data_IF_564047958217
#
_entry.id   IF_564047958217
#
_cell.length_a   1.000
_cell.length_b   1.000
_cell.length_c   1.000
_cell.angle_alpha   90.00
_cell.angle_beta   90.00
_cell.angle_gamma   90.00
#
_symmetry.space_group_name_H-M   'P 1'
#
loop_
_entity.id
_entity.type
_entity.pdbx_description
1 polymer ?
#
# COMPACT_ATOMS: atom_id res chain seq x y z
N UNK A 1 2.73 21.51 -41.07
CA UNK A 1 1.42 21.19 -39.77
C UNK A 1 1.86 20.53 -38.52
N UNK A 2 2.03 21.06 -37.29
CA UNK A 2 2.19 20.09 -36.13
C UNK A 2 0.81 19.34 -35.94
N UNK A 3 0.83 18.02 -36.23
CA UNK A 3 0.04 17.17 -35.98
C UNK A 3 -0.47 17.04 -34.60
N UNK A 4 -1.36 16.68 -34.05
CA UNK A 4 -1.24 16.86 -32.60
C UNK A 4 -1.18 14.81 -32.01
N UNK A 5 -0.88 14.57 -31.78
CA UNK A 5 -0.50 13.34 -31.01
C UNK A 5 -0.95 13.12 -29.43
N UNK A 6 -2.46 11.85 -29.75
CA UNK A 6 -3.37 12.05 -28.51
C UNK A 6 -2.77 10.54 -27.77
N UNK A 7 -2.29 10.32 -26.52
CA UNK A 7 -1.68 9.23 -25.66
C UNK A 7 -2.59 9.06 -24.57
N UNK A 8 -2.50 7.79 -24.17
CA UNK A 8 -3.56 7.42 -22.86
C UNK A 8 -2.38 7.74 -22.13
N UNK A 9 -2.56 7.55 -20.50
CA UNK A 9 -1.69 7.27 -19.58
C UNK A 9 -2.70 6.75 -18.31
N UNK A 10 -1.82 5.80 -17.90
CA UNK A 10 -2.35 4.60 -16.97
C UNK A 10 -2.78 5.44 -15.69
N UNK A 11 -3.49 5.47 -14.97
CA UNK A 11 -3.56 5.97 -13.51
C UNK A 11 -2.79 5.59 -12.53
N UNK A 12 -1.82 5.33 -13.02
CA UNK A 12 -0.53 4.95 -11.70
C UNK A 12 0.60 5.91 -11.97
N UNK A 13 0.39 5.97 -13.86
CA UNK A 13 1.57 7.36 -14.40
C UNK A 13 0.82 8.53 -14.35
N UNK A 14 -0.34 8.62 -13.99
CA UNK A 14 -1.02 10.11 -13.98
C UNK A 14 -0.65 10.61 -12.32
N UNK A 15 -0.42 9.41 -11.45
CA UNK A 15 -0.71 10.08 -9.84
C UNK A 15 1.33 9.76 -9.70
N UNK A 16 1.68 9.22 -10.58
CA UNK A 16 3.41 9.35 -10.59
C UNK A 16 3.39 10.84 -11.03
N UNK A 17 3.12 11.47 -11.89
CA UNK A 17 3.28 12.53 -12.38
C UNK A 17 3.06 13.50 -11.40
N UNK A 18 1.95 13.40 -10.50
CA UNK A 18 1.06 14.06 -9.91
C UNK A 18 1.13 13.88 -9.00
N UNK A 19 1.99 13.60 -8.08
CA UNK A 19 2.12 13.21 -6.79
C UNK A 19 1.34 14.04 -5.61
N UNK A 20 1.21 15.29 -6.18
CA UNK A 20 1.05 16.23 -5.33
C UNK A 20 -0.79 16.21 -4.67
N UNK A 21 -1.66 15.84 -5.58
CA UNK A 21 -2.82 15.35 -5.71
C UNK A 21 -3.39 14.43 -4.53
N UNK A 22 -2.17 13.42 -4.20
CA UNK A 22 -1.93 12.50 -3.68
C UNK A 22 -1.78 12.67 -1.97
N UNK A 23 -1.29 13.77 -1.93
CA UNK A 23 -0.57 14.28 -0.82
C UNK A 23 0.75 14.24 -0.45
N UNK A 24 1.81 13.67 -1.22
CA UNK A 24 2.88 13.18 -1.57
C UNK A 24 4.26 14.26 -1.81
N UNK A 25 4.08 15.81 -1.38
CA UNK A 25 4.24 17.01 -2.17
C UNK A 25 5.94 16.87 -1.83
N UNK A 26 6.39 16.34 -0.44
CA UNK A 26 7.46 16.41 0.11
C UNK A 26 7.96 15.36 1.14
N UNK A 27 9.00 14.90 1.80
CA UNK A 27 9.96 13.68 2.26
C UNK A 27 8.40 13.68 3.60
N UNK A 28 8.86 14.79 4.37
CA UNK A 28 7.71 14.87 6.01
C UNK A 28 6.55 14.25 5.39
N UNK A 29 5.82 15.15 4.90
CA UNK A 29 4.09 14.71 4.24
C UNK A 29 4.14 13.87 3.53
N UNK A 30 4.78 13.04 2.96
CA UNK A 30 4.63 11.82 2.38
C UNK A 30 4.82 10.62 3.34
N UNK A 31 5.81 10.75 4.45
CA UNK A 31 6.05 9.78 5.75
C UNK A 31 4.41 10.06 6.63
N UNK A 32 3.92 11.28 6.50
CA UNK A 32 2.63 11.49 7.68
C UNK A 32 1.74 11.04 6.67
N UNK A 33 1.24 11.16 5.28
CA UNK A 33 0.22 10.26 4.58
C UNK A 33 0.33 9.43 4.28
N UNK A 34 1.54 8.57 4.27
CA UNK A 34 1.85 7.07 4.17
C UNK A 34 0.91 6.32 5.35
N UNK A 35 1.39 6.69 6.71
CA UNK A 35 1.52 6.65 8.25
C UNK A 35 -0.23 6.60 8.44
N UNK A 36 -0.89 8.13 8.11
CA UNK A 36 -2.38 8.22 8.41
C UNK A 36 -3.34 7.05 7.05
N UNK A 37 -2.89 6.92 5.72
CA UNK A 37 -3.57 5.84 5.33
C UNK A 37 -3.18 4.44 5.82
N UNK A 38 -2.45 4.18 5.84
CA UNK A 38 -2.24 2.94 6.30
C UNK A 38 -2.89 2.95 7.90
N UNK A 39 -2.77 3.40 8.82
CA UNK A 39 -2.97 3.49 9.81
C UNK A 39 -4.83 3.30 9.51
N UNK A 40 -5.57 4.34 9.00
CA UNK A 40 -6.94 4.10 8.52
C UNK A 40 -7.22 3.53 8.03
N UNK A 41 -6.78 2.45 7.26
CA UNK A 41 -7.28 1.23 6.17
C UNK A 41 -7.03 0.06 7.92
N UNK A 42 -6.38 0.24 8.28
CA UNK A 42 -5.91 -0.79 9.77
C UNK A 42 -7.29 -0.77 10.69
N UNK A 43 -7.89 0.38 10.86
CA UNK A 43 -8.47 0.59 11.85
C UNK A 43 -10.06 0.34 11.11
N UNK A 44 -10.17 0.77 9.47
CA UNK A 44 -10.96 -0.35 8.86
C UNK A 44 -11.37 -1.35 8.75
N UNK A 45 -10.31 -2.30 8.63
CA UNK A 45 -9.98 -3.82 8.68
C UNK A 45 -10.50 -4.16 9.86
N UNK A 46 -10.41 -3.68 11.33
CA UNK A 46 -11.05 -4.44 12.69
C UNK A 46 -12.17 -4.10 12.59
N UNK A 47 -12.81 -2.87 12.15
CA UNK A 47 -13.61 -2.19 12.31
C UNK A 47 -15.14 -3.34 11.72
N UNK A 48 -14.34 -3.69 10.50
CA UNK A 48 -15.22 -4.76 9.49
C UNK A 48 -15.41 -6.60 10.38
N UNK A 49 -14.73 -6.49 11.30
CA UNK A 49 -14.81 -7.69 12.18
C UNK A 49 -15.21 -7.16 13.63
N UNK A 50 -15.67 -5.90 13.72
CA UNK A 50 -16.27 -5.64 14.86
C UNK A 50 -15.52 -6.29 16.27
N UNK A 51 -14.27 -6.17 16.05
CA UNK A 51 -12.95 -6.15 17.40
C UNK A 51 -12.16 -4.69 17.70
N UNK A 52 -11.67 -4.76 18.86
CA UNK A 52 -10.97 -3.64 19.10
C UNK A 52 -9.48 -3.78 18.36
N UNK A 53 -9.28 -2.47 17.76
CA UNK A 53 -7.96 -2.22 16.86
C UNK A 53 -6.93 -2.45 17.60
N UNK A 54 -5.94 -3.35 16.95
CA UNK A 54 -4.65 -3.22 17.76
C UNK A 54 -3.65 -2.97 15.95
N UNK A 55 -2.54 -1.93 16.28
CA UNK A 55 -2.08 -1.48 15.20
C UNK A 55 -0.95 -1.10 15.82
N UNK A 56 0.36 -1.64 15.11
CA UNK A 56 1.71 -1.37 15.78
C UNK A 56 2.09 -0.52 14.52
N UNK A 57 2.45 0.66 14.74
CA UNK A 57 3.47 1.09 13.95
C UNK A 57 4.75 1.63 14.25
N UNK A 58 6.18 1.16 13.51
CA UNK A 58 7.47 1.76 13.22
C UNK A 58 7.86 2.32 11.55
N UNK A 59 8.64 3.42 12.43
CA UNK A 59 8.90 4.00 11.33
C UNK A 59 10.90 3.37 12.33
N UNK A 60 11.57 3.61 10.98
CA UNK A 60 13.32 3.10 11.64
C UNK A 60 13.62 3.54 10.26
N UNK A 61 15.17 4.63 10.40
CA UNK A 61 15.75 5.04 9.74
C UNK A 61 16.87 3.72 8.84
N UNK A 62 16.92 3.88 7.54
CA UNK A 62 17.53 2.67 6.64
C UNK A 62 18.91 3.40 5.63
N UNK A 63 18.80 4.81 5.86
CA UNK A 63 19.93 5.37 5.10
C UNK A 63 19.52 6.68 4.61
N UNK A 64 20.52 7.24 4.03
CA UNK A 64 20.66 8.52 3.48
C UNK A 64 20.37 8.53 1.72
N UNK A 65 19.15 8.94 1.07
CA UNK A 65 19.35 8.35 -0.69
C UNK A 65 20.27 9.95 -0.98
N UNK A 66 20.54 11.14 -0.03
CA UNK A 66 21.18 12.21 -0.65
C UNK A 66 21.54 13.14 0.93
N UNK A 67 22.38 14.11 0.43
CA UNK A 67 22.49 15.01 1.68
C UNK A 67 21.45 15.36 2.64
N UNK A 68 20.48 15.96 1.71
CA UNK A 68 19.28 16.29 2.62
C UNK A 68 18.46 15.48 2.63
N UNK A 69 18.20 14.06 2.19
CA UNK A 69 17.36 13.37 2.19
C UNK A 69 17.17 11.72 2.85
N UNK A 70 16.85 11.60 3.90
CA UNK A 70 16.84 10.25 4.47
C UNK A 70 15.89 9.17 3.99
N UNK A 71 15.82 8.16 4.13
CA UNK A 71 15.77 7.33 3.91
C UNK A 71 14.76 6.35 5.04
N UNK A 72 13.41 6.00 5.12
CA UNK A 72 13.21 5.24 6.10
C UNK A 72 11.81 4.64 6.05
N UNK A 73 11.76 2.89 6.55
CA UNK A 73 11.34 1.77 6.31
C UNK A 73 9.79 2.41 7.50
N UNK A 74 8.73 2.11 6.92
CA UNK A 74 7.78 2.49 7.86
C UNK A 74 7.18 0.78 7.77
N UNK A 75 6.69 0.35 9.04
CA UNK A 75 6.11 -0.74 9.06
C UNK A 75 4.64 -0.57 9.88
N UNK A 76 3.62 -1.03 9.53
CA UNK A 76 2.12 -1.06 9.81
C UNK A 76 1.55 -2.01 10.07
N UNK A 77 1.27 -3.09 11.13
CA UNK A 77 0.71 -4.17 11.42
C UNK A 77 -0.59 -4.03 12.31
N UNK A 78 -1.72 -4.51 11.67
CA UNK A 78 -2.98 -4.78 12.37
C UNK A 78 -3.36 -6.05 12.33
N UNK A 79 -4.55 -6.33 13.62
CA UNK A 79 -5.12 -7.39 13.89
C UNK A 79 -6.25 -7.79 13.24
N UNK A 80 -6.54 -6.52 11.69
CA UNK A 80 -7.74 -6.78 11.34
C UNK A 80 -8.25 -7.97 10.46
N UNK A 81 -9.34 -7.86 9.60
CA UNK A 81 -9.96 -8.89 8.89
C UNK A 81 -8.98 -9.51 8.18
N UNK A 82 -7.83 -9.12 7.20
CA UNK A 82 -6.50 -9.43 6.46
C UNK A 82 -7.30 -9.26 5.30
N UNK A 83 -6.34 -10.11 3.94
CA UNK A 83 -6.62 -9.68 2.86
C UNK A 83 -6.46 -11.09 1.93
N UNK A 84 -7.15 -11.63 0.99
CA UNK A 84 -7.73 -12.94 1.16
C UNK A 84 -6.27 -13.09 -0.50
N UNK A 85 -5.51 -14.28 -0.35
CA UNK A 85 -3.66 -13.96 -1.47
C UNK A 85 -4.60 -13.81 -2.93
N UNK A 86 -5.37 -13.63 -3.33
CA UNK A 86 -5.54 -13.50 -4.37
C UNK A 86 -5.53 -12.29 -4.72
N UNK A 87 -6.18 -11.54 -3.82
CA UNK A 87 -6.53 -9.82 -4.10
C UNK A 87 -5.33 -9.37 -3.03
N UNK A 88 -4.10 -9.71 -2.71
CA UNK A 88 -2.94 -9.14 -2.14
C UNK A 88 -2.56 -8.62 -3.18
N UNK A 89 -1.82 -8.46 -4.43
CA UNK A 89 -0.87 -7.95 -5.28
C UNK A 89 -2.15 -6.66 -5.80
N UNK A 90 -3.23 -6.96 -5.84
CA UNK A 90 -4.05 -5.89 -6.98
C UNK A 90 -4.10 -4.39 -5.95
N UNK A 91 -4.16 -5.40 -4.46
CA UNK A 91 -4.91 -4.31 -3.55
C UNK A 91 -3.67 -3.07 -2.82
N UNK A 92 -2.74 -3.59 -3.28
CA UNK A 92 -1.35 -2.93 -3.09
C UNK A 92 -0.75 -2.37 -3.99
N UNK A 93 -0.86 -3.12 -4.73
CA UNK A 93 -0.01 -2.59 -6.72
C UNK A 93 -0.62 -2.34 -8.09
N UNK A 94 -1.97 -2.05 -7.48
CA UNK A 94 -2.95 -1.38 -8.84
C UNK A 94 -3.84 -0.16 -8.34
N UNK A 95 -2.90 1.22 -8.56
CA UNK A 95 -4.20 2.26 -8.41
C UNK A 95 -5.65 2.09 -8.94
N UNK A 96 -6.38 2.77 -7.91
CA UNK A 96 -7.83 3.36 -8.37
C UNK A 96 -8.68 1.37 -8.36
N UNK A 97 -8.08 0.15 -7.59
CA UNK A 97 -8.51 -1.25 -6.59
C UNK A 97 -8.98 -1.05 -5.64
N UNK A 98 -10.10 -1.39 -5.28
CA UNK A 98 -10.48 -1.33 -4.05
C UNK A 98 -11.77 -1.89 -3.43
N UNK A 99 -11.98 -2.17 -2.24
CA UNK A 99 -13.48 -3.37 -1.76
C UNK A 99 -14.21 -1.90 -1.11
N UNK A 100 -13.69 -0.63 -1.05
CA UNK A 100 -14.71 0.73 -0.62
C UNK A 100 -15.80 0.91 -1.80
N UNK A 101 -15.74 0.55 -2.66
CA UNK A 101 -17.02 1.04 -3.32
C UNK A 101 -18.06 1.02 -3.11
N UNK A 102 -18.50 0.53 -2.04
CA UNK A 102 -19.88 0.18 -1.49
C UNK A 102 -20.13 1.29 -0.64
N UNK A 103 -21.45 1.33 -0.61
CA UNK A 103 -22.48 2.45 0.19
C UNK A 103 -22.57 2.20 1.70
N UNK A 104 -21.23 2.42 2.14
CA UNK A 104 -20.93 2.13 3.42
C UNK A 104 -19.79 3.00 4.11
N UNK A 105 -19.88 3.85 5.51
CA UNK A 105 -19.11 4.68 5.88
C UNK A 105 -17.79 4.29 6.35
N UNK A 106 -16.35 4.52 5.71
CA UNK A 106 -15.41 4.15 5.89
C UNK A 106 -14.04 4.92 5.84
N UNK A 107 -13.00 4.95 6.23
CA UNK A 107 -11.92 6.47 5.85
C UNK A 107 -11.77 6.46 5.09
N UNK A 108 -11.13 5.66 4.11
CA UNK A 108 -10.58 5.69 3.05
C UNK A 108 -11.96 5.69 2.09
N UNK A 109 -11.76 6.24 0.91
CA UNK A 109 -12.47 6.63 -0.43
C UNK A 109 -12.72 5.88 -1.78
N UNK A 110 -11.19 5.86 -2.10
CA UNK A 110 -10.81 5.98 -3.39
C UNK A 110 -9.84 4.68 -3.54
N UNK A 111 -9.59 3.90 -2.66
CA UNK A 111 -8.42 2.74 -2.62
C UNK A 111 -6.92 3.23 -3.17
N UNK A 112 -6.59 4.49 -2.90
CA UNK A 112 -5.34 5.38 -3.60
C UNK A 112 -4.39 5.32 -2.59
N UNK A 113 -4.71 5.94 -1.33
CA UNK A 113 -3.85 6.19 -0.15
C UNK A 113 -2.51 4.94 -0.01
N UNK A 114 -2.82 3.98 0.66
CA UNK A 114 -1.88 2.74 0.66
C UNK A 114 -1.13 2.68 -0.57
N UNK A 115 -1.47 2.75 -1.72
CA UNK A 115 -0.70 2.26 -3.52
C UNK A 115 -0.06 3.33 -3.36
N UNK A 116 -0.51 4.75 -3.02
CA UNK A 116 0.49 5.91 -3.20
C UNK A 116 1.31 6.03 -2.04
N UNK A 117 1.68 5.22 -1.02
CA UNK A 117 2.61 4.82 -0.23
C UNK A 117 3.68 4.43 -0.99
N UNK A 118 3.00 2.97 -1.34
CA UNK A 118 3.79 2.23 -2.21
C UNK A 118 4.61 2.84 -3.61
N UNK A 119 3.62 3.68 -4.22
CA UNK A 119 4.52 4.36 -5.55
C UNK A 119 5.40 4.92 -5.15
N UNK A 120 5.04 5.90 -4.05
CA UNK A 120 6.38 6.90 -3.63
C UNK A 120 7.45 5.96 -3.41
N UNK A 121 7.28 5.54 -2.18
CA UNK A 121 8.38 4.54 -1.74
C UNK A 121 9.39 4.04 -3.19
N UNK A 122 8.83 3.11 -4.03
CA UNK A 122 9.17 2.66 -5.31
C UNK A 122 9.84 3.58 -6.28
N UNK A 123 9.29 4.68 -6.51
CA UNK A 123 9.89 5.95 -6.86
C UNK A 123 11.29 6.55 -6.19
N UNK A 124 11.51 6.68 -5.16
CA UNK A 124 12.12 7.40 -4.19
C UNK A 124 13.72 6.48 -4.05
N UNK A 125 13.20 5.32 -3.76
CA UNK A 125 14.02 4.44 -2.90
C UNK A 125 14.30 3.10 -4.11
N UNK A 126 13.83 3.14 -5.20
CA UNK A 126 13.62 1.75 -5.87
C UNK A 126 13.87 0.18 -5.01
N UNK A 127 12.86 0.10 -3.82
CA UNK A 127 12.62 -0.82 -2.99
C UNK A 127 11.58 -1.54 -3.54
N UNK A 128 11.33 -2.72 -3.21
CA UNK A 128 9.82 -2.94 -2.97
C UNK A 128 9.04 -3.02 -2.14
N UNK A 129 7.73 -3.23 -1.41
CA UNK A 129 7.16 -3.54 -0.80
C UNK A 129 6.83 -4.49 -0.09
N UNK A 130 6.95 -5.04 1.33
CA UNK A 130 6.72 -6.30 1.65
C UNK A 130 5.27 -6.29 2.31
N UNK A 131 4.21 -6.98 1.76
CA UNK A 131 2.83 -7.51 2.61
C UNK A 131 2.88 -8.65 2.81
N UNK A 132 2.59 -9.10 4.26
CA UNK A 132 2.10 -10.44 4.11
C UNK A 132 0.63 -9.99 5.32
N UNK A 133 -0.40 -11.32 4.84
CA UNK A 133 -1.52 -11.36 5.31
C UNK A 133 -2.18 -12.56 5.42
N UNK A 134 -3.03 -12.94 6.61
CA UNK A 134 -3.93 -13.89 6.43
C UNK A 134 -5.34 -13.82 7.26
N UNK A 135 -6.12 -14.13 6.70
CA UNK A 135 -7.54 -14.06 7.09
C UNK A 135 -7.99 -15.03 8.44
N UNK A 136 -6.77 -15.36 9.60
CA UNK A 136 -6.50 -16.06 10.21
C UNK A 136 -7.26 -17.66 9.87
N UNK A 137 -6.90 -17.88 8.69
CA UNK A 137 -6.97 -19.49 8.26
C UNK A 137 -5.31 -19.99 8.19
N UNK A 138 -5.32 -21.67 7.97
CA UNK A 138 -4.34 -22.44 8.46
C UNK A 138 -2.95 -21.87 7.34
N UNK A 139 -2.66 -20.34 6.72
CA UNK A 139 -1.56 -20.08 5.84
C UNK A 139 -2.07 -18.67 6.00
N UNK A 140 -0.25 -18.06 6.04
CA UNK A 140 -0.14 -16.84 6.23
C UNK A 140 0.75 -16.37 4.67
N UNK A 141 0.39 -15.29 4.21
CA UNK A 141 0.76 -15.23 2.87
C UNK A 141 1.83 -14.09 2.66
N UNK A 142 3.03 -13.94 2.41
CA UNK A 142 3.61 -12.92 1.97
C UNK A 142 4.26 -12.78 0.50
N UNK A 143 3.97 -11.43 0.43
CA UNK A 143 4.44 -11.08 -0.82
C UNK A 143 5.10 -9.55 -0.70
N UNK A 144 6.66 -9.76 -2.30
CA UNK A 144 7.94 -8.96 -2.11
C UNK A 144 6.53 -8.55 -3.74
N UNK A 145 6.37 -7.29 -3.66
CA UNK A 145 5.88 -6.44 -4.47
C UNK A 145 6.73 -5.19 -5.13
N UNK A 146 6.16 -4.66 -6.36
CA UNK A 146 6.03 -3.50 -7.10
C UNK A 146 5.28 -2.99 -7.97
N UNK A 147 4.94 -1.85 -8.25
CA UNK A 147 4.02 -1.39 -9.92
C UNK A 147 4.57 -1.42 -10.86
N UNK A 148 3.81 -1.93 -11.73
CA UNK A 148 4.00 -0.98 -12.76
C UNK A 148 3.26 -0.23 -13.50
N UNK A 149 4.01 1.32 -13.24
CA UNK A 149 3.29 2.40 -13.11
C UNK A 149 2.85 2.40 -14.90
N UNK A 150 3.57 2.02 -15.89
CA UNK A 150 3.13 1.85 -17.51
C UNK A 150 1.70 1.33 -17.74
N UNK A 151 1.79 0.05 -16.93
CA UNK A 151 0.35 -0.85 -17.15
C UNK A 151 -0.51 -0.76 -15.79
N UNK A 152 -0.12 -0.03 -14.69
CA UNK A 152 -0.81 0.02 -13.17
C UNK A 152 -0.99 -1.83 -12.93
N UNK A 153 -0.34 -2.36 -13.23
CA UNK A 153 -0.64 -3.81 -12.42
C UNK A 153 0.57 -4.22 -11.18
N UNK A 154 0.68 -4.86 -10.81
CA UNK A 154 1.55 -5.41 -9.26
C UNK A 154 2.34 -6.39 -10.52
N UNK A 155 3.82 -5.91 -10.24
CA UNK A 155 4.44 -6.82 -9.96
C UNK A 155 4.75 -7.69 -9.14
N UNK A 156 4.64 -9.14 -8.91
CA UNK A 156 5.11 -9.83 -7.85
C UNK A 156 6.53 -10.11 -7.92
N UNK A 157 7.28 -9.90 -7.37
CA UNK A 157 8.93 -10.53 -7.39
C UNK A 157 9.41 -11.66 -6.38
N UNK A 158 8.41 -11.76 -5.60
CA UNK A 158 8.60 -12.47 -4.34
C UNK A 158 7.11 -13.33 -4.00
N UNK A 159 6.80 -14.87 -3.68
CA UNK A 159 5.45 -14.80 -2.98
C UNK A 159 6.02 -16.16 -2.00
N UNK A 160 5.76 -16.03 -0.81
CA UNK A 160 5.84 -17.01 0.30
C UNK A 160 4.82 -17.39 0.99
N UNK A 161 4.92 -18.93 1.19
CA UNK A 161 3.41 -19.38 2.11
C UNK A 161 3.75 -20.26 3.18
N UNK A 162 3.31 -19.58 4.52
CA UNK A 162 3.71 -20.07 5.97
C UNK A 162 2.63 -20.71 6.36
N UNK A 163 3.00 -21.45 7.76
CA UNK A 163 1.88 -22.51 8.16
C UNK A 163 1.32 -21.19 9.56
N UNK A 164 0.09 -21.11 9.58
CA UNK A 164 -0.43 -20.19 10.36
C UNK A 164 -0.86 -20.99 11.45
N UNK A 165 0.14 -21.25 12.58
CA UNK A 165 -0.47 -22.20 13.82
C UNK A 165 -1.31 -21.44 14.81
N UNK A 166 -0.81 -20.13 14.93
CA UNK A 166 -1.21 -19.25 16.19
C UNK A 166 -2.49 -18.67 15.39
N UNK A 167 -3.41 -19.20 13.77
CA UNK A 167 -4.83 -18.68 13.61
C UNK A 167 -4.42 -16.70 13.67
N UNK A 168 -2.88 -16.31 13.27
CA UNK A 168 -3.12 -15.34 13.29
C UNK A 168 -3.92 -14.71 11.99
N UNK A 169 -4.41 -13.42 12.29
CA UNK A 169 -5.27 -12.84 11.06
C UNK A 169 -4.93 -11.00 11.23
N UNK A 170 -4.36 -11.03 10.16
CA UNK A 170 -4.13 -9.03 10.28
C UNK A 170 -3.53 -9.02 8.78
N UNK A 171 -3.12 -8.20 8.53
CA UNK A 171 -1.93 -7.74 7.59
C UNK A 171 -1.07 -6.85 7.96
N UNK A 172 0.16 -6.97 7.46
CA UNK A 172 1.35 -6.11 7.42
C UNK A 172 1.88 -6.13 6.03
#
# INVERSE_FOLDING_TARGET
MAQATFEEISASDFFYRNRDIAGFTNPSRAIFAAIRELVENSLDAAESQKIPPDVYVRLSFEGEASQDTQIYKLRVEDNGCGIQPRFIPSAFGQVLYGSKYKLKQTRGTFGLGGKMAVLYGQIMTHQPAYVTSSTGSAKIYSFKLMIDIQRNRPLILDRKVLINKEQWRGTI
#
